data_IF_568167688092
#
_entry.id   IF_568167688092
#
_cell.length_a   1.000
_cell.length_b   1.000
_cell.length_c   1.000
_cell.angle_alpha   90.00
_cell.angle_beta   90.00
_cell.angle_gamma   90.00
#
_symmetry.space_group_name_H-M   'P 1'
#
loop_
_entity.id
_entity.type
_entity.pdbx_description
1 polymer ?
#
# COMPACT_ATOMS: atom_id res chain seq x y z
N UNK A 1 7.22 -32.95 10.37
CA UNK A 1 7.84 -32.32 9.10
C UNK A 1 6.98 -31.94 7.60
N UNK A 2 5.71 -32.45 7.47
CA UNK A 2 5.03 -31.34 6.79
C UNK A 2 4.77 -29.82 6.86
N UNK A 3 4.70 -29.54 8.48
CA UNK A 3 4.80 -28.30 8.65
C UNK A 3 5.85 -27.64 8.17
N UNK A 4 7.39 -28.29 8.34
CA UNK A 4 8.62 -27.81 8.20
C UNK A 4 8.52 -27.01 6.60
N UNK A 5 8.42 -27.68 5.72
CA UNK A 5 7.74 -28.14 4.20
C UNK A 5 6.86 -26.69 3.95
N UNK A 6 6.23 -26.66 4.57
CA UNK A 6 5.34 -25.65 4.64
C UNK A 6 4.93 -24.41 4.78
N UNK A 7 6.08 -24.56 5.68
CA UNK A 7 6.74 -23.18 6.25
C UNK A 7 7.38 -22.33 5.12
N UNK A 8 8.46 -23.56 4.69
CA UNK A 8 9.51 -23.23 3.99
C UNK A 8 8.69 -22.90 2.26
N UNK A 9 7.78 -23.11 1.80
CA UNK A 9 6.80 -22.80 0.94
C UNK A 9 5.74 -21.72 1.27
N UNK A 10 5.72 -21.54 2.37
CA UNK A 10 4.97 -20.45 2.28
C UNK A 10 5.90 -18.92 2.50
N UNK A 11 7.18 -19.40 3.07
CA UNK A 11 8.03 -17.96 2.88
C UNK A 11 7.94 -17.89 1.83
N UNK A 12 8.91 -18.87 0.69
CA UNK A 12 9.01 -18.71 -0.42
C UNK A 12 7.93 -18.43 -1.39
N UNK A 13 6.76 -18.57 -1.31
CA UNK A 13 5.49 -17.83 -2.33
C UNK A 13 5.32 -16.56 -1.67
N UNK A 14 5.32 -15.99 -0.63
CA UNK A 14 4.98 -14.41 0.32
C UNK A 14 5.78 -13.36 0.04
N UNK A 15 7.48 -14.15 -0.15
CA UNK A 15 8.55 -13.50 -0.87
C UNK A 15 8.46 -12.73 -2.09
N UNK A 16 8.19 -13.87 -2.66
CA UNK A 16 8.01 -14.10 -4.47
C UNK A 16 6.64 -13.34 -5.08
N UNK A 17 5.94 -13.11 -4.24
CA UNK A 17 4.59 -12.51 -4.84
C UNK A 17 4.93 -10.88 -4.10
N UNK A 18 5.37 -10.36 -3.30
CA UNK A 18 5.87 -9.65 -2.66
C UNK A 18 6.80 -8.75 -3.65
N UNK A 19 5.86 -7.52 -4.39
CA UNK A 19 6.62 -6.50 -5.09
C UNK A 19 6.52 -4.76 -4.51
N UNK A 20 6.75 -5.13 -2.81
CA UNK A 20 7.11 -4.12 -1.68
C UNK A 20 8.25 -3.73 -1.46
N UNK A 21 8.94 -2.88 -1.38
CA UNK A 21 10.32 -2.67 -0.64
C UNK A 21 9.86 -2.41 0.82
N UNK A 22 10.04 -3.40 1.79
CA UNK A 22 9.25 -2.96 3.12
C UNK A 22 11.23 -2.58 4.08
N UNK A 23 12.20 -2.43 3.51
CA UNK A 23 13.38 -1.56 3.68
C UNK A 23 13.30 -0.17 3.15
N UNK A 24 12.73 0.18 2.03
CA UNK A 24 12.45 1.57 1.69
C UNK A 24 10.77 1.97 2.28
N UNK A 25 10.29 1.26 3.30
CA UNK A 25 8.91 1.58 3.69
C UNK A 25 9.05 3.55 3.92
N UNK A 26 8.23 4.43 3.70
CA UNK A 26 7.97 5.69 4.45
C UNK A 26 6.76 6.18 4.56
N UNK A 27 6.43 5.98 6.49
CA UNK A 27 5.60 6.58 6.75
C UNK A 27 4.92 8.04 6.35
N UNK A 28 3.74 8.29 6.47
CA UNK A 28 2.88 9.21 5.92
C UNK A 28 3.15 10.61 7.27
N UNK A 29 3.19 10.17 8.73
CA UNK A 29 3.35 11.22 9.60
C UNK A 29 5.13 11.32 9.62
N UNK A 30 6.43 10.93 8.95
CA UNK A 30 7.44 11.67 8.86
C UNK A 30 7.87 12.52 7.54
N UNK A 31 6.40 12.21 6.31
CA UNK A 31 6.84 13.45 5.58
C UNK A 31 5.75 14.06 5.34
N UNK A 32 4.36 13.97 6.25
CA UNK A 32 3.60 15.02 6.15
C UNK A 32 3.19 16.58 5.81
N UNK A 33 4.00 17.04 6.45
CA UNK A 33 4.45 18.16 6.70
C UNK A 33 5.15 18.76 4.69
N UNK A 34 5.69 17.80 4.84
CA UNK A 34 6.57 18.34 3.73
C UNK A 34 5.39 17.77 2.34
N UNK A 35 4.82 17.30 2.33
CA UNK A 35 3.70 16.42 1.21
C UNK A 35 2.61 17.54 1.14
N UNK A 36 2.36 18.05 2.47
CA UNK A 36 1.78 19.37 2.19
C UNK A 36 1.86 20.48 2.02
N UNK A 37 2.98 21.13 2.22
CA UNK A 37 3.87 21.77 1.74
C UNK A 37 3.80 21.96 -0.09
N UNK A 38 4.46 20.77 -0.47
CA UNK A 38 4.05 20.40 -2.13
C UNK A 38 2.64 20.45 -2.72
N UNK A 39 1.68 19.73 -2.37
CA UNK A 39 0.79 19.79 -2.57
C UNK A 39 0.02 21.16 -2.50
N UNK A 40 -0.06 22.05 -1.38
CA UNK A 40 -0.46 23.72 -1.81
C UNK A 40 0.48 24.43 -2.54
N UNK A 41 1.58 23.65 -2.98
CA UNK A 41 2.45 24.60 -4.12
C UNK A 41 1.96 24.29 -5.29
N UNK A 42 1.66 23.08 -5.39
CA UNK A 42 0.91 22.51 -6.84
C UNK A 42 -0.35 22.75 -7.13
N UNK A 43 -0.92 23.53 -6.37
CA UNK A 43 -2.69 24.19 -6.44
C UNK A 43 -3.59 23.51 -5.94
N UNK A 44 -3.23 22.95 -4.90
CA UNK A 44 -3.95 21.77 -4.00
C UNK A 44 -4.58 23.05 -3.39
N UNK A 45 -5.85 22.90 -2.69
CA UNK A 45 -6.94 24.01 -1.60
C UNK A 45 -6.23 23.30 -0.21
N UNK A 46 -6.56 24.98 0.18
CA UNK A 46 -5.71 25.47 1.50
C UNK A 46 -6.15 24.92 2.56
N UNK A 47 -7.55 24.36 2.60
CA UNK A 47 -8.11 23.73 3.74
C UNK A 47 -8.25 22.08 3.48
N UNK A 48 -7.92 21.96 2.45
CA UNK A 48 -7.55 19.79 2.51
C UNK A 48 -6.29 19.77 3.08
N UNK A 49 -6.68 18.56 3.80
CA UNK A 49 -5.68 17.80 4.81
C UNK A 49 -5.26 16.25 4.02
N UNK A 50 -3.44 16.21 3.88
CA UNK A 50 -3.66 15.13 3.66
C UNK A 50 -3.17 13.99 5.06
N UNK A 51 -3.96 12.90 4.89
CA UNK A 51 -4.93 11.94 5.64
C UNK A 51 -4.25 10.80 5.19
N UNK A 52 -3.97 9.85 6.15
CA UNK A 52 -3.91 8.20 5.78
C UNK A 52 -4.86 7.88 5.14
N UNK A 53 -4.81 7.09 3.88
CA UNK A 53 -5.90 6.31 3.06
C UNK A 53 -6.51 5.20 3.92
N UNK A 54 -7.74 4.87 3.62
CA UNK A 54 -8.35 3.40 3.58
C UNK A 54 -7.69 2.59 3.17
N UNK A 55 -7.60 0.87 3.05
CA UNK A 55 -7.92 0.22 2.50
C UNK A 55 -8.88 0.58 1.37
N UNK A 56 -9.01 0.02 0.10
CA UNK A 56 -9.94 -0.02 -0.94
C UNK A 56 -9.61 -1.24 -1.94
N UNK A 57 -10.65 -2.70 -1.68
CA UNK A 57 -10.93 -3.04 -2.29
C UNK A 57 -10.27 -2.85 -4.26
N UNK A 58 -9.34 -3.54 -4.66
CA UNK A 58 -8.83 -3.77 -6.31
C UNK A 58 -9.02 -4.57 -7.02
N UNK A 59 -9.40 -4.40 -8.05
CA UNK A 59 -9.55 -5.48 -9.23
C UNK A 59 -8.12 -5.19 -10.36
N UNK A 60 -7.55 -4.83 -9.67
CA UNK A 60 -6.37 -5.07 -10.57
C UNK A 60 -5.57 -6.18 -11.41
N UNK A 61 -4.89 -6.19 -12.47
CA UNK A 61 -4.61 -7.54 -13.04
C UNK A 61 -3.68 -8.16 -11.80
N UNK A 62 -3.86 -9.33 -10.80
CA UNK A 62 -2.43 -9.77 -10.03
C UNK A 62 -2.39 -11.41 -11.18
N UNK A 63 -0.73 -11.47 -10.92
CA UNK A 63 0.14 -12.52 -11.40
C UNK A 63 -0.33 -13.42 -10.32
N UNK A 64 -0.39 -15.17 -11.17
CA UNK A 64 -0.88 -16.31 -10.47
C UNK A 64 0.04 -16.68 -9.22
N UNK A 65 1.02 -16.19 -8.82
CA UNK A 65 1.69 -16.01 -7.36
C UNK A 65 0.65 -15.35 -6.37
N UNK A 66 0.64 -14.02 -6.96
CA UNK A 66 -0.32 -13.25 -6.08
C UNK A 66 -1.85 -13.57 -5.68
N UNK A 67 -1.99 -14.42 -6.83
CA UNK A 67 -3.52 -14.86 -6.11
C UNK A 67 -3.76 -16.17 -5.34
N UNK A 68 -2.09 -16.92 -5.11
CA UNK A 68 -2.34 -18.11 -4.25
C UNK A 68 -2.00 -17.40 -3.13
N UNK A 69 -0.54 -16.53 -3.36
CA UNK A 69 -0.28 -15.62 -1.97
C UNK A 69 -1.70 -14.99 -0.97
N UNK A 70 -2.98 -15.08 -1.86
CA UNK A 70 -3.85 -14.36 -1.38
C UNK A 70 -3.71 -12.14 -1.54
N UNK A 71 -2.65 -12.09 -2.53
CA UNK A 71 -2.52 -10.68 -2.17
C UNK A 71 -2.57 -10.02 -3.49
N UNK A 72 -2.29 -8.61 -2.98
CA UNK A 72 -2.77 -7.25 -3.92
C UNK A 72 -4.48 -7.49 -4.35
N UNK A 73 -5.38 -7.61 -3.41
CA UNK A 73 -6.32 -7.58 -3.26
C UNK A 73 -7.02 -6.58 -2.90
N UNK A 74 -6.32 -5.83 -2.15
CA UNK A 74 -6.57 -4.00 -1.45
C UNK A 74 -5.41 -3.21 -2.17
N UNK A 75 -5.99 -2.38 -1.92
CA UNK A 75 -4.48 -0.96 -2.35
C UNK A 75 -4.98 0.70 -1.43
N UNK A 76 -3.92 1.13 -1.19
CA UNK A 76 -4.83 2.87 -0.68
C UNK A 76 -4.24 3.53 -1.81
N UNK A 77 -5.70 4.42 -2.19
CA UNK A 77 -5.87 5.20 -3.24
C UNK A 77 -6.07 6.48 -3.04
N UNK A 78 -5.07 7.25 -3.48
CA UNK A 78 -5.53 8.92 -3.26
C UNK A 78 -6.48 9.35 -3.54
N UNK A 79 -7.80 10.05 -2.60
CA UNK A 79 -9.27 10.50 -3.33
C UNK A 79 -8.85 11.68 -2.24
N UNK A 80 -10.15 12.31 -2.46
CA UNK A 80 -10.62 13.30 -1.78
C UNK A 80 -11.75 12.90 -0.96
N UNK A 81 -11.74 13.33 -0.05
CA UNK A 81 -13.43 13.17 0.99
C UNK A 81 -14.37 14.91 0.74
N UNK A 82 -15.34 14.36 0.52
CA UNK A 82 -16.59 15.16 0.35
C UNK A 82 -16.78 16.04 1.28
N UNK A 83 -16.20 15.76 3.16
CA UNK A 83 -16.40 16.26 4.45
C UNK A 83 -15.69 16.91 4.98
N UNK A 84 -14.03 16.87 4.59
CA UNK A 84 -12.41 17.74 4.25
C UNK A 84 -12.13 18.07 3.56
#
# INVERSE_FOLDING_TARGET
MEEFIGKIWHRFITNSANTHYPEAVVYLDDVRRTAGIFFRALGGEGDLRIANATETEVHARRSILQRIAGMGRKTQYAWRDEET
#
